data_IF_293505300164
#
_entry.id   IF_293505300164
#
_cell.length_a   1.000
_cell.length_b   1.000
_cell.length_c   1.000
_cell.angle_alpha   90.00
_cell.angle_beta   90.00
_cell.angle_gamma   90.00
#
_symmetry.space_group_name_H-M   'P 1'
#
loop_
_entity.id
_entity.type
_entity.pdbx_description
1 polymer ?
#
# COMPACT_ATOMS: atom_id res chain seq x y z
N UNK A 1 24.68 2.22 -3.86
CA UNK A 1 23.64 1.45 -3.88
C UNK A 1 22.92 0.62 -5.24
N UNK A 2 22.57 1.45 -6.17
CA UNK A 2 22.20 1.63 -7.55
C UNK A 2 23.39 0.77 -8.25
N UNK A 3 24.57 1.51 -8.19
CA UNK A 3 25.49 1.30 -8.42
C UNK A 3 26.43 -0.92 -8.30
N UNK A 4 26.65 -0.63 -6.67
CA UNK A 4 26.62 -2.28 -6.49
C UNK A 4 25.53 -2.99 -6.65
N UNK A 5 24.56 -2.81 -7.26
CA UNK A 5 23.20 -3.85 -7.27
C UNK A 5 23.61 -4.00 -8.97
N UNK A 6 23.90 -3.26 -9.96
CA UNK A 6 24.32 -3.32 -11.38
C UNK A 6 25.50 -4.07 -11.22
N UNK A 7 26.81 -3.58 -10.59
CA UNK A 7 27.79 -4.82 -11.09
C UNK A 7 27.54 -6.08 -10.27
N UNK A 8 26.97 -6.13 -9.37
CA UNK A 8 26.23 -7.87 -8.98
C UNK A 8 25.98 -8.16 -10.07
N UNK A 9 24.99 -8.04 -10.78
CA UNK A 9 24.42 -8.32 -11.54
C UNK A 9 24.82 -8.93 -12.66
N UNK A 10 25.98 -7.70 -13.30
CA UNK A 10 26.77 -7.91 -14.14
C UNK A 10 27.99 -8.90 -14.29
N UNK A 11 28.74 -8.58 -12.87
CA UNK A 11 29.67 -10.22 -12.72
C UNK A 11 28.91 -11.48 -13.09
N UNK A 12 27.55 -11.33 -12.20
CA UNK A 12 27.18 -13.19 -12.16
C UNK A 12 27.69 -14.13 -11.49
N UNK A 13 28.08 -13.86 -10.52
CA UNK A 13 28.86 -14.57 -9.51
C UNK A 13 28.32 -15.64 -9.63
N UNK A 14 27.44 -16.34 -9.83
CA UNK A 14 26.28 -17.83 -9.24
C UNK A 14 25.50 -18.24 -10.26
N UNK A 15 25.56 -19.37 -10.50
CA UNK A 15 24.97 -20.11 -11.46
C UNK A 15 23.88 -20.04 -11.54
N UNK A 16 22.87 -19.80 -10.66
CA UNK A 16 20.74 -18.97 -10.08
C UNK A 16 21.14 -18.55 -9.29
N UNK A 17 20.35 -17.29 -9.35
CA UNK A 17 19.41 -16.47 -8.49
C UNK A 17 20.43 -14.81 -8.04
N UNK A 18 21.54 -14.84 -9.01
CA UNK A 18 21.63 -13.36 -9.05
C UNK A 18 20.76 -12.34 -9.01
N UNK A 19 19.67 -12.38 -9.34
CA UNK A 19 18.73 -11.47 -9.37
C UNK A 19 18.07 -11.27 -7.98
N UNK A 20 17.89 -12.35 -7.54
CA UNK A 20 17.25 -12.52 -6.13
C UNK A 20 18.50 -12.08 -4.94
N UNK A 21 19.67 -12.30 -4.76
CA UNK A 21 20.90 -12.16 -4.09
C UNK A 21 20.92 -10.18 -4.22
N UNK A 22 20.60 -9.94 -6.07
CA UNK A 22 21.04 -8.27 -5.85
C UNK A 22 20.09 -7.58 -5.21
N UNK A 23 19.01 -8.14 -5.19
CA UNK A 23 17.76 -7.45 -4.66
C UNK A 23 17.70 -7.45 -2.83
N UNK A 24 18.61 -8.72 -2.51
CA UNK A 24 18.83 -8.55 -1.06
C UNK A 24 19.99 -8.00 -0.68
N UNK A 25 20.98 -7.94 -1.41
CA UNK A 25 21.86 -7.11 -1.32
C UNK A 25 21.48 -5.78 -1.11
N UNK A 26 20.54 -4.98 -2.21
CA UNK A 26 20.08 -4.00 -1.95
C UNK A 26 19.42 -3.26 -0.47
N UNK A 27 18.74 -4.60 -0.09
CA UNK A 27 17.84 -4.26 0.90
C UNK A 27 19.00 -3.93 2.20
N UNK A 28 19.40 -5.27 2.06
CA UNK A 28 20.70 -4.92 3.30
C UNK A 28 21.32 -3.61 3.21
N UNK A 29 22.03 -3.34 2.27
CA UNK A 29 22.40 -1.55 2.26
C UNK A 29 21.17 -0.09 2.22
N UNK A 30 19.71 -0.66 1.92
CA UNK A 30 18.68 0.68 2.63
C UNK A 30 18.81 0.27 4.03
N UNK A 31 18.78 -0.88 4.68
CA UNK A 31 19.31 -1.34 5.93
C UNK A 31 20.39 -0.60 6.41
N UNK A 32 21.42 -0.63 5.93
CA UNK A 32 22.61 0.01 6.39
C UNK A 32 22.30 1.51 6.70
N UNK A 33 22.08 1.99 5.47
CA UNK A 33 21.89 3.17 5.31
C UNK A 33 20.68 4.02 6.24
N UNK A 34 20.07 3.66 6.93
CA UNK A 34 19.20 3.72 7.74
C UNK A 34 17.46 4.03 7.09
N UNK A 35 17.76 4.02 6.08
CA UNK A 35 16.32 4.19 4.91
C UNK A 35 15.44 3.01 5.35
N UNK A 36 15.20 1.72 6.21
CA UNK A 36 14.37 0.82 6.18
C UNK A 36 15.04 0.07 7.61
N UNK A 37 14.40 -0.18 8.22
CA UNK A 37 14.36 -1.17 9.62
C UNK A 37 14.40 -2.75 9.05
N UNK A 38 15.51 -3.29 9.85
CA UNK A 38 15.16 -4.68 10.35
C UNK A 38 13.83 -5.21 11.05
N UNK A 39 13.69 -4.65 11.97
CA UNK A 39 12.94 -4.85 12.99
C UNK A 39 11.76 -3.53 13.14
N UNK A 40 10.46 -4.15 12.15
CA UNK A 40 9.35 -3.14 12.30
C UNK A 40 9.01 -2.92 10.88
N UNK A 41 7.92 -1.67 10.69
CA UNK A 41 7.47 -1.60 9.52
C UNK A 41 8.60 -1.53 7.98
N UNK A 42 8.53 -2.13 7.57
CA UNK A 42 9.54 -2.13 6.30
C UNK A 42 9.17 -1.12 5.34
N UNK A 43 9.17 -0.12 5.64
CA UNK A 43 8.49 1.03 4.81
C UNK A 43 9.38 1.21 3.65
N UNK A 44 10.76 0.85 3.07
CA UNK A 44 11.22 1.04 1.49
C UNK A 44 11.22 -0.66 1.15
N UNK A 45 10.73 -1.07 -0.08
CA UNK A 45 11.30 -2.57 -0.69
C UNK A 45 11.90 -2.55 -1.90
N UNK A 46 12.40 -2.70 -2.15
CA UNK A 46 13.75 -2.58 -3.47
C UNK A 46 13.12 -3.38 -4.09
N UNK A 47 12.24 -4.16 -3.98
CA UNK A 47 11.21 -4.93 -5.08
C UNK A 47 10.19 -3.89 -6.06
N UNK A 48 9.89 -2.76 -5.02
CA UNK A 48 9.21 -1.58 -5.39
C UNK A 48 9.79 -0.96 -7.13
N UNK A 49 11.17 -0.85 -7.14
CA UNK A 49 11.74 -0.50 -7.58
C UNK A 49 12.16 -1.15 -8.93
N UNK A 50 12.38 -2.09 -8.80
CA UNK A 50 12.90 -3.24 -9.72
C UNK A 50 11.72 -3.94 -10.26
N UNK A 51 11.05 -4.33 -9.75
CA UNK A 51 9.33 -4.77 -9.57
C UNK A 51 7.97 -4.32 -9.84
N UNK A 52 8.41 -3.13 -10.09
CA UNK A 52 6.93 -2.14 -10.36
C UNK A 52 6.84 -2.42 -12.28
N UNK A 53 7.83 -2.28 -12.72
CA UNK A 53 8.15 -2.33 -14.35
C UNK A 53 9.42 -3.24 -14.71
N UNK A 54 9.10 -4.10 -14.73
CA UNK A 54 9.97 -5.17 -15.12
C UNK A 54 10.75 -4.79 -16.41
N UNK A 55 10.29 -4.33 -17.61
CA UNK A 55 10.85 -3.96 -18.94
C UNK A 55 11.59 -2.80 -18.36
N UNK A 56 10.99 -1.71 -17.97
CA UNK A 56 11.86 -0.67 -17.99
C UNK A 56 13.33 -0.96 -16.81
N UNK A 57 13.28 -1.85 -15.71
CA UNK A 57 13.85 -2.39 -15.27
C UNK A 57 15.25 -3.01 -15.86
N UNK A 58 15.11 -4.00 -17.04
CA UNK A 58 16.00 -4.72 -18.08
C UNK A 58 16.40 -3.39 -18.65
N UNK A 59 15.94 -2.64 -19.14
CA UNK A 59 16.24 -1.41 -20.47
C UNK A 59 17.12 -0.79 -19.68
N UNK A 60 17.04 -0.40 -18.50
CA UNK A 60 18.02 0.44 -17.73
C UNK A 60 18.88 -0.02 -17.14
N UNK A 61 19.10 -1.40 -17.02
CA UNK A 61 20.27 -2.39 -16.30
C UNK A 61 21.21 -2.77 -17.58
N UNK A 62 20.43 -3.04 -19.24
CA UNK A 62 20.98 -3.32 -20.20
C UNK A 62 21.85 -1.61 -20.65
N UNK A 63 21.68 -0.86 -20.51
CA UNK A 63 21.90 0.63 -21.05
C UNK A 63 23.35 0.36 -19.93
N UNK A 64 23.08 0.26 -18.97
CA UNK A 64 24.04 0.59 -17.91
C UNK A 64 25.50 -0.47 -18.39
N UNK A 65 25.42 -1.88 -18.74
CA UNK A 65 26.24 -2.97 -19.40
C UNK A 65 27.42 -2.21 -20.13
N UNK A 66 26.84 -0.94 -20.51
CA UNK A 66 27.80 -0.25 -21.33
C UNK A 66 29.06 0.44 -20.51
N UNK A 67 28.87 0.43 -19.63
CA UNK A 67 29.96 1.15 -18.76
C UNK A 67 30.10 2.59 -18.31
N UNK A 68 29.63 2.87 -19.51
CA UNK A 68 29.82 4.55 -19.93
C UNK A 68 29.35 5.53 -18.61
N UNK A 69 30.17 7.03 -18.24
CA UNK A 69 29.76 6.78 -17.00
C UNK A 69 28.11 7.68 -16.80
N UNK A 70 27.67 8.03 -18.10
CA UNK A 70 26.25 8.38 -18.51
C UNK A 70 25.66 7.48 -18.16
N UNK A 71 25.60 6.15 -18.86
CA UNK A 71 24.99 5.21 -18.65
C UNK A 71 24.39 4.80 -17.65
N UNK A 72 25.86 4.89 -16.67
CA UNK A 72 26.17 4.31 -15.08
C UNK A 72 25.23 5.52 -14.63
N UNK A 73 24.90 6.90 -14.90
CA UNK A 73 23.92 7.57 -13.82
C UNK A 73 22.81 7.79 -14.89
N UNK A 74 22.38 7.10 -15.39
CA UNK A 74 20.90 7.02 -16.02
C UNK A 74 20.37 5.60 -15.29
N UNK A 75 21.24 4.88 -14.97
CA UNK A 75 20.96 3.83 -13.87
C UNK A 75 20.34 4.12 -12.55
N UNK A 76 21.78 5.10 -12.39
CA UNK A 76 21.60 5.74 -10.67
C UNK A 76 20.07 6.72 -10.78
N UNK A 77 19.76 7.41 -11.53
CA UNK A 77 18.85 7.78 -11.22
C UNK A 77 17.36 7.10 -11.72
N UNK A 78 17.68 5.87 -12.10
CA UNK A 78 16.09 5.41 -12.68
C UNK A 78 15.68 4.84 -10.81
N UNK A 79 17.12 3.87 -10.21
CA UNK A 79 17.04 3.46 -8.80
C UNK A 79 16.36 4.57 -7.86
N UNK A 80 17.32 5.70 -8.10
CA UNK A 80 17.05 7.32 -7.30
C UNK A 80 15.42 7.25 -7.41
N UNK A 81 15.02 7.70 -8.50
CA UNK A 81 13.35 7.79 -8.95
C UNK A 81 12.85 7.02 -8.11
N UNK A 82 12.71 5.30 -8.30
CA UNK A 82 12.22 4.76 -7.75
C UNK A 82 11.91 4.62 -6.27
N UNK A 83 13.58 4.52 -5.51
CA UNK A 83 12.87 4.85 -4.46
C UNK A 83 12.42 5.96 -4.00
N UNK A 84 12.37 7.23 -4.52
CA UNK A 84 11.65 8.52 -4.25
C UNK A 84 10.60 8.23 -4.24
N UNK A 85 9.59 7.69 -5.30
CA UNK A 85 9.03 6.94 -5.60
C UNK A 85 7.36 6.32 -4.26
N UNK A 86 8.92 5.54 -4.25
CA UNK A 86 8.13 4.47 -3.45
C UNK A 86 8.16 5.24 -1.08
N UNK A 87 9.10 6.28 -1.58
CA UNK A 87 8.97 6.90 -0.36
C UNK A 87 7.42 7.77 0.10
N UNK A 88 7.09 8.41 -1.08
CA UNK A 88 6.70 9.54 -1.13
C UNK A 88 4.92 8.73 -1.02
N UNK A 89 5.03 7.16 -1.56
CA UNK A 89 3.75 6.76 -1.75
C UNK A 89 3.68 6.42 -0.16
N UNK A 90 4.32 5.94 1.00
CA UNK A 90 4.37 5.41 2.04
C UNK A 90 4.31 6.77 3.07
N UNK A 91 4.46 7.88 2.50
CA UNK A 91 4.08 8.89 3.33
C UNK A 91 2.40 9.39 3.25
N UNK A 92 2.26 9.41 1.90
CA UNK A 92 0.80 9.53 1.19
C UNK A 92 -0.12 8.53 2.30
N UNK A 93 0.10 7.16 2.42
CA UNK A 93 -0.29 6.20 2.88
C UNK A 93 -0.12 6.45 4.54
N UNK A 94 0.73 6.98 5.25
CA UNK A 94 0.58 7.52 6.20
C UNK A 94 -0.08 8.59 6.19
N UNK A 95 -0.69 9.06 6.10
CA UNK A 95 -1.82 10.29 6.09
C UNK A 95 -2.86 9.86 6.37
N UNK A 96 -3.57 10.05 7.44
CA UNK A 96 -5.50 9.89 7.77
C UNK A 96 -6.40 10.23 6.67
N UNK A 97 -5.52 11.69 6.10
CA UNK A 97 -6.38 12.99 5.39
C UNK A 97 -6.25 12.06 3.60
N UNK A 98 -4.86 11.99 3.11
CA UNK A 98 -5.06 11.13 2.20
C UNK A 98 -5.63 9.72 2.52
N UNK A 99 -5.58 8.91 3.02
CA UNK A 99 -5.92 7.87 3.56
C UNK A 99 -8.08 8.22 2.93
N UNK A 100 -7.93 8.92 3.50
CA UNK A 100 -9.82 8.89 3.50
C UNK A 100 -10.34 9.72 2.58
N UNK A 101 -8.95 10.99 1.76
CA UNK A 101 -10.12 11.27 0.54
C UNK A 101 -9.39 10.40 -1.01
N UNK A 102 -8.13 10.06 -0.70
CA UNK A 102 -7.69 9.81 -1.74
C UNK A 102 -7.96 8.01 -2.37
N UNK A 103 -8.36 7.53 -0.64
CA UNK A 103 -8.24 5.95 -1.02
C UNK A 103 -9.02 5.44 -0.82
N UNK A 104 -9.66 5.36 0.58
CA UNK A 104 -10.63 4.81 1.18
C UNK A 104 -12.16 5.57 0.91
N UNK A 105 -12.48 6.82 1.01
CA UNK A 105 -13.73 7.55 0.53
C UNK A 105 -13.93 7.07 -0.70
N UNK A 106 -13.64 7.15 -1.64
CA UNK A 106 -13.06 6.82 -3.09
C UNK A 106 -13.83 5.23 -3.30
N UNK A 107 -13.11 4.42 -2.81
CA UNK A 107 -13.58 3.01 -2.65
C UNK A 107 -14.77 2.87 -2.23
N UNK A 108 -15.46 3.31 -1.21
CA UNK A 108 -16.84 3.70 -0.57
C UNK A 108 -17.76 4.28 -1.67
N UNK A 109 -17.15 4.86 -2.38
CA UNK A 109 -18.41 5.28 -3.23
C UNK A 109 -18.42 4.27 -4.78
N UNK A 110 -16.99 3.64 -4.84
CA UNK A 110 -17.53 2.68 -5.76
C UNK A 110 -18.41 1.77 -5.54
N UNK A 111 -18.07 1.30 -4.10
CA UNK A 111 -19.47 0.62 -3.59
C UNK A 111 -20.44 0.81 -3.46
N UNK A 112 -20.78 1.86 -3.17
CA UNK A 112 -22.29 2.96 -3.36
C UNK A 112 -22.92 2.61 -4.66
N UNK A 113 -21.80 2.86 -5.25
CA UNK A 113 -22.30 3.12 -6.68
C UNK A 113 -23.21 1.57 -7.11
N UNK A 114 -22.19 0.86 -6.78
CA UNK A 114 -22.85 -0.62 -7.43
C UNK A 114 -23.48 -1.53 -6.25
N UNK A 115 -23.85 -0.42 -5.10
CA UNK A 115 -25.06 -0.71 -4.17
C UNK A 115 -24.61 -2.37 -3.24
N UNK A 116 -23.29 -1.96 -3.60
CA UNK A 116 -22.43 -3.13 -1.95
C UNK A 116 -23.00 -2.17 -0.54
N UNK A 117 -22.95 -1.11 -0.52
CA UNK A 117 -22.97 -0.01 0.52
C UNK A 117 -24.11 0.59 0.33
N UNK A 118 -24.75 1.03 1.61
CA UNK A 118 -25.65 2.18 1.67
C UNK A 118 -25.40 4.01 1.66
N UNK A 119 -26.18 4.69 1.40
CA UNK A 119 -25.29 6.00 1.98
C UNK A 119 -25.21 6.20 3.03
N UNK A 120 -25.78 5.32 4.51
CA UNK A 120 -25.34 5.64 5.78
C UNK A 120 -24.69 4.30 6.07
N UNK A 121 -24.29 3.72 5.47
CA UNK A 121 -23.10 2.55 5.95
C UNK A 121 -21.84 3.46 5.11
N UNK A 122 -21.83 4.09 4.77
CA UNK A 122 -20.65 4.84 3.49
C UNK A 122 -20.38 6.21 4.99
N UNK A 123 -21.39 6.78 5.20
CA UNK A 123 -21.55 7.47 6.13
C UNK A 123 -20.67 7.18 7.32
N UNK A 124 -21.34 6.14 7.77
CA UNK A 124 -20.64 5.56 9.21
C UNK A 124 -19.16 5.18 9.24
N UNK A 125 -19.13 4.19 8.01
CA UNK A 125 -17.56 3.46 7.88
C UNK A 125 -16.18 4.83 7.80
N UNK A 126 -16.94 6.10 7.07
CA UNK A 126 -15.99 7.72 6.72
C UNK A 126 -15.51 8.00 8.47
N UNK A 127 -16.97 7.81 9.23
CA UNK A 127 -16.61 8.53 10.50
C UNK A 127 -16.12 7.86 11.46
N UNK A 128 -16.02 6.30 11.52
CA UNK A 128 -15.27 5.40 11.96
C UNK A 128 -13.85 5.77 12.07
N UNK A 129 -13.72 5.53 9.90
CA UNK A 129 -12.38 5.78 9.93
C UNK A 129 -11.57 6.82 10.61
N UNK A 130 -12.01 7.69 10.19
CA UNK A 130 -11.76 9.35 10.47
C UNK A 130 -11.40 9.29 12.21
N UNK A 131 -12.21 8.67 13.23
CA UNK A 131 -12.09 9.11 14.18
C UNK A 131 -11.18 8.10 14.84
N UNK A 132 -10.33 6.40 14.13
CA UNK A 132 -9.86 5.58 14.45
C UNK A 132 -10.61 4.60 15.41
N UNK A 133 -11.14 4.91 16.09
CA UNK A 133 -12.16 3.84 17.68
C UNK A 133 -12.98 4.54 17.80
N UNK A 134 -14.57 4.21 17.56
CA UNK A 134 -15.52 4.74 18.20
C UNK A 134 -16.20 3.95 19.11
N UNK A 135 -17.16 4.51 19.97
CA UNK A 135 -18.01 2.98 20.58
C UNK A 135 -19.45 3.46 19.81
N UNK A 136 -20.34 2.81 20.10
CA UNK A 136 -21.88 2.80 19.74
C UNK A 136 -23.07 4.19 19.54
N UNK A 137 -21.91 5.21 20.83
CA UNK A 137 -22.62 6.24 21.64
C UNK A 137 -22.01 7.54 20.12
N UNK A 138 -20.83 7.35 20.06
CA UNK A 138 -20.67 8.40 18.70
C UNK A 138 -20.95 8.36 17.70
N UNK A 139 -21.12 7.26 16.86
CA UNK A 139 -22.65 7.50 15.60
C UNK A 139 -24.05 7.34 16.02
N UNK A 140 -24.50 7.97 17.02
CA UNK A 140 -25.97 8.46 17.30
C UNK A 140 -26.35 9.26 16.20
N UNK A 141 -25.86 10.50 15.84
CA UNK A 141 -25.84 11.41 14.29
C UNK A 141 -26.34 10.49 13.19
N UNK A 142 -25.61 9.60 12.89
CA UNK A 142 -25.73 8.80 11.77
C UNK A 142 -26.68 7.77 12.09
N UNK A 143 -26.46 6.82 13.32
CA UNK A 143 -27.64 6.08 13.63
C UNK A 143 -28.36 6.05 14.90
N UNK A 144 -29.44 6.86 14.37
CA UNK A 144 -30.64 7.17 15.64
C UNK A 144 -30.93 6.03 16.04
N UNK A 145 -31.57 6.05 17.26
CA UNK A 145 -32.03 5.13 18.14
C UNK A 145 -31.53 4.90 19.44
N UNK A 146 -32.23 4.11 19.99
CA UNK A 146 -31.05 3.38 21.49
C UNK A 146 -30.07 3.00 21.21
N UNK A 147 -29.14 2.86 22.47
CA UNK A 147 -28.02 2.00 22.16
C UNK A 147 -28.04 0.59 21.75
N UNK A 148 -28.77 -0.09 22.54
CA UNK A 148 -29.22 -1.57 21.68
C UNK A 148 -29.26 -1.40 20.03
N UNK A 149 -30.03 -0.57 19.42
CA UNK A 149 -30.42 -0.21 18.09
C UNK A 149 -29.30 0.07 17.48
N UNK A 150 -28.60 0.61 17.96
CA UNK A 150 -27.24 1.34 17.17
C UNK A 150 -26.21 0.10 17.14
N UNK A 151 -25.82 -1.00 18.27
CA UNK A 151 -25.42 -2.14 18.68
C UNK A 151 -26.01 -2.85 17.34
N UNK A 152 -27.06 -3.06 17.41
CA UNK A 152 -27.58 -4.27 15.81
C UNK A 152 -27.60 -3.70 14.89
N UNK A 153 -27.44 -2.42 14.69
CA UNK A 153 -26.88 -1.73 12.96
C UNK A 153 -25.72 -2.02 13.02
N UNK A 154 -24.54 -1.94 13.73
CA UNK A 154 -23.00 -1.81 13.57
C UNK A 154 -22.61 -3.64 13.58
N UNK A 155 -23.56 -4.16 14.70
CA UNK A 155 -23.42 -5.72 14.13
C UNK A 155 -23.28 -5.98 12.60
N UNK A 156 -24.33 -6.08 11.64
CA UNK A 156 -24.54 -6.19 10.44
C UNK A 156 -23.32 -5.89 9.52
N UNK A 157 -22.44 -4.72 9.85
CA UNK A 157 -21.22 -4.54 9.65
C UNK A 157 -20.04 -5.22 9.94
N UNK A 158 -20.28 -5.60 10.89
CA UNK A 158 -19.10 -6.37 11.82
C UNK A 158 -19.39 -7.89 10.75
N UNK A 159 -20.37 -8.39 10.58
CA UNK A 159 -20.66 -9.15 10.19
C UNK A 159 -20.64 -9.56 8.51
N UNK A 160 -20.36 -8.65 8.08
CA UNK A 160 -19.73 -8.62 6.77
C UNK A 160 -18.06 -8.41 6.80
N UNK A 161 -17.66 -8.32 8.15
CA UNK A 161 -16.16 -7.91 8.11
C UNK A 161 -15.58 -6.47 7.19
N UNK A 162 -16.75 -5.40 7.72
CA UNK A 162 -16.63 -4.09 7.11
C UNK A 162 -16.32 -3.52 8.70
N UNK A 163 -16.12 -3.55 9.71
CA UNK A 163 -15.66 -3.13 11.05
C UNK A 163 -14.98 -3.98 11.84
N UNK A 164 -14.52 -4.29 12.76
CA UNK A 164 -14.15 -5.11 13.35
C UNK A 164 -14.22 -4.22 15.38
N UNK A 165 -13.62 -5.30 16.16
CA UNK A 165 -13.21 -4.66 17.12
C UNK A 165 -12.32 -4.74 18.28
N UNK A 166 -11.80 -3.62 18.21
CA UNK A 166 -10.03 -3.90 19.40
C UNK A 166 -10.31 -4.98 20.10
N UNK A 167 -9.62 -5.77 20.01
CA UNK A 167 -9.34 -6.67 21.80
C UNK A 167 -9.08 -5.61 23.05
N UNK A 168 -10.04 -6.03 23.66
CA UNK A 168 -10.26 -5.87 25.43
C UNK A 168 -10.81 -4.57 25.02
N UNK A 169 -11.49 -4.22 23.85
CA UNK A 169 -12.57 -3.16 23.86
C UNK A 169 -14.17 -3.40 23.57
N UNK A 170 -15.35 -2.14 23.88
CA UNK A 170 -15.99 -2.46 23.23
C UNK A 170 -16.24 -1.60 22.12
N UNK A 171 -15.24 -1.01 21.52
CA UNK A 171 -15.23 -0.04 20.54
C UNK A 171 -15.20 -0.79 18.99
N UNK A 172 -15.54 0.20 18.13
CA UNK A 172 -15.53 -0.55 16.83
C UNK A 172 -14.44 0.46 15.94
N UNK A 173 -13.53 -0.27 14.97
CA UNK A 173 -12.87 0.52 14.18
C UNK A 173 -12.96 -0.10 12.57
N UNK A 174 -12.64 0.79 11.45
CA UNK A 174 -12.88 0.52 10.33
C UNK A 174 -11.67 -1.18 9.85
N UNK A 175 -12.74 -1.83 9.11
CA UNK A 175 -12.33 -2.64 8.15
C UNK A 175 -11.66 -2.29 6.62
N UNK A 176 -10.44 -1.89 6.68
CA UNK A 176 -10.41 -2.11 4.98
C UNK A 176 -10.16 -3.53 4.12
N UNK A 177 -9.65 -4.22 4.70
CA UNK A 177 -9.39 -5.58 4.27
C UNK A 177 -10.29 -6.89 3.91
N UNK A 178 -10.48 -7.94 3.61
CA UNK A 178 -10.89 -8.80 3.91
C UNK A 178 -12.09 -9.13 3.88
N UNK A 179 -12.62 -8.44 2.82
CA UNK A 179 -14.16 -8.27 2.54
C UNK A 179 -14.52 -7.29 1.40
N UNK A 180 -15.83 -6.95 0.92
CA UNK A 180 -16.07 -6.35 -0.24
C UNK A 180 -15.65 -5.35 -0.94
N UNK A 181 -14.91 -4.62 -0.05
CA UNK A 181 -13.89 -3.55 -0.48
C UNK A 181 -12.97 -3.41 -0.73
N UNK A 182 -12.27 -4.98 -0.72
CA UNK A 182 -10.69 -5.38 -0.68
C UNK A 182 -10.82 -4.50 -2.26
N UNK A 183 -11.40 -5.56 -3.42
CA UNK A 183 -11.34 -4.89 -4.74
C UNK A 183 -11.57 -3.49 -5.36
N UNK A 184 -12.41 -2.88 -4.52
CA UNK A 184 -12.32 -1.28 -4.85
C UNK A 184 -11.34 -0.63 -4.29
N UNK A 185 -10.48 -0.66 -2.86
CA UNK A 185 -9.68 -0.51 -2.44
C UNK A 185 -8.26 -0.59 -3.08
N UNK A 186 -8.54 -2.14 -3.84
CA UNK A 186 -7.17 -2.85 -4.85
C UNK A 186 -6.86 -1.86 -5.96
N UNK A 187 -8.57 -1.57 -6.94
CA UNK A 187 -8.28 -0.61 -7.95
C UNK A 187 -7.82 0.75 -7.76
N UNK A 188 -8.40 1.33 -6.91
CA UNK A 188 -8.19 2.89 -6.50
C UNK A 188 -6.40 2.76 -6.18
N UNK A 189 -5.68 2.12 -5.47
CA UNK A 189 -4.44 2.16 -5.32
C UNK A 189 -3.60 1.93 -6.71
N UNK A 190 -4.21 1.15 -7.80
CA UNK A 190 -3.95 0.93 -8.88
C UNK A 190 -4.62 2.28 -9.58
N UNK A 191 -5.20 2.89 -9.99
CA UNK A 191 -5.44 4.20 -10.17
C UNK A 191 -4.41 5.44 -9.66
N UNK A 192 -4.25 5.33 -8.39
CA UNK A 192 -3.10 6.61 -7.82
C UNK A 192 -1.75 5.67 -8.51
N UNK A 193 -1.53 4.95 -9.25
CA UNK A 193 -0.11 4.27 -9.63
C UNK A 193 0.50 3.68 -8.20
N UNK A 194 0.07 3.27 -7.06
CA UNK A 194 0.70 3.04 -5.83
C UNK A 194 0.92 1.47 -6.12
N UNK A 195 0.29 0.34 -6.85
CA UNK A 195 0.31 -0.45 -7.39
C UNK A 195 1.53 -1.22 -8.05
N UNK A 196 2.35 -2.37 -7.83
CA UNK A 196 3.66 -2.75 -8.78
C UNK A 196 2.79 -3.61 -10.33
N UNK A 197 3.00 -2.80 -11.30
CA UNK A 197 2.77 -3.85 -12.32
C UNK A 197 2.20 -4.76 -12.77
N UNK A 198 3.94 -5.82 -11.86
CA UNK A 198 3.39 -7.38 -11.68
C UNK A 198 1.75 -7.67 -11.13
N UNK A 199 0.78 -7.00 -10.75
CA UNK A 199 -0.23 -7.23 -9.58
C UNK A 199 -0.99 -7.16 -10.89
N UNK A 200 -1.11 -5.90 -12.09
CA UNK A 200 -1.93 -5.45 -12.42
C UNK A 200 -2.33 -6.61 -14.06
N UNK A 201 -1.04 -7.58 -13.99
CA UNK A 201 -1.50 -8.83 -15.16
C UNK A 201 -2.65 -9.92 -14.74
N UNK A 202 -3.01 -9.47 -13.27
CA UNK A 202 -3.30 -10.87 -12.73
C UNK A 202 -4.47 -10.31 -12.78
N UNK A 203 -5.30 -8.89 -12.38
CA UNK A 203 -6.61 -8.73 -12.20
C UNK A 203 -7.33 -8.77 -13.53
#
# INVERSE_FOLDING_TARGET
>A
MAIVHHRFVWIHPFGNGNGRVSRLLTYAMLVKLGFTSASGYRALNPTVVFGSDRQAYYEHLSIADSLRDEDIEKWCLYVLHGVASDMKNILDLSSSAFVLNELYGPALEKAYDEALLTGKEVAVLLKIADSGEVSAGDVKDLLPGSSAVRSKQLKSLLDRDLLYRPEGTRKYSARAWGNDLSIHLVRRLDELGMLPSILRDGL
#
